data_IF_642835383803
#
_entry.id   IF_642835383803
#
_cell.length_a   1.000
_cell.length_b   1.000
_cell.length_c   1.000
_cell.angle_alpha   90.00
_cell.angle_beta   90.00
_cell.angle_gamma   90.00
#
_symmetry.space_group_name_H-M   'P 1'
#
loop_
_entity.id
_entity.type
_entity.pdbx_description
1 polymer ?
#
# COMPACT_ATOMS: atom_id res chain seq x y z
N UNK A 1 9.71 3.23 -34.53
CA UNK A 1 9.70 2.65 -32.77
C UNK A 1 8.34 2.83 -32.61
N UNK A 2 7.82 1.49 -32.14
CA UNK A 2 6.44 1.21 -30.92
C UNK A 2 7.04 2.01 -29.67
N UNK A 3 6.00 3.02 -29.18
CA UNK A 3 5.66 3.95 -28.08
C UNK A 3 5.92 2.99 -26.94
N UNK A 4 7.49 2.77 -26.28
CA UNK A 4 6.99 2.20 -24.70
C UNK A 4 6.90 3.11 -23.87
N UNK A 5 6.05 2.75 -22.96
CA UNK A 5 5.74 3.85 -21.53
C UNK A 5 6.45 2.79 -19.87
N UNK A 6 7.04 3.77 -18.97
CA UNK A 6 7.23 3.12 -18.11
C UNK A 6 7.12 3.86 -17.34
N UNK A 7 6.27 3.34 -16.26
CA UNK A 7 6.04 4.05 -14.88
C UNK A 7 5.92 3.22 -13.61
N UNK A 8 6.64 3.92 -12.34
CA UNK A 8 6.82 3.56 -11.20
C UNK A 8 5.89 4.14 -10.41
N UNK A 9 5.56 2.78 -9.34
CA UNK A 9 4.73 3.61 -8.60
C UNK A 9 5.29 3.08 -7.03
N UNK A 10 5.58 3.85 -5.82
CA UNK A 10 6.22 3.28 -4.50
C UNK A 10 5.33 2.22 -4.15
N UNK A 11 6.02 1.71 -3.02
CA UNK A 11 5.19 1.27 -1.83
C UNK A 11 5.23 1.88 -0.58
N UNK A 12 4.87 1.49 -0.05
CA UNK A 12 4.59 2.16 1.61
C UNK A 12 4.55 1.21 2.92
N UNK A 13 4.77 2.04 3.88
CA UNK A 13 4.85 1.82 5.39
C UNK A 13 4.38 2.73 5.87
N UNK A 14 3.00 2.40 6.68
CA UNK A 14 1.99 3.12 8.04
C UNK A 14 3.28 3.52 9.03
N UNK A 15 3.84 4.56 9.58
CA UNK A 15 4.47 5.17 10.23
C UNK A 15 3.23 4.86 11.82
N UNK A 16 2.24 5.43 11.35
CA UNK A 16 1.74 5.39 12.58
C UNK A 16 0.17 5.11 12.10
N UNK A 17 -0.59 4.18 13.27
CA UNK A 17 -2.33 4.39 12.93
C UNK A 17 -2.68 3.18 12.22
N UNK A 18 -1.37 1.70 12.35
CA UNK A 18 -1.90 0.78 11.86
C UNK A 18 -2.86 -0.06 12.60
N UNK A 19 -4.26 -0.40 12.12
CA UNK A 19 -5.31 -1.29 13.11
C UNK A 19 -6.29 0.34 13.10
N UNK A 20 -5.44 1.24 13.92
CA UNK A 20 -6.44 2.21 14.35
C UNK A 20 -7.51 2.77 13.25
N UNK A 21 -6.92 2.58 12.33
CA UNK A 21 -7.85 3.59 11.28
C UNK A 21 -8.83 2.53 10.60
N UNK A 22 -8.92 1.64 10.25
CA UNK A 22 -9.92 1.02 10.58
C UNK A 22 -10.98 1.38 11.43
N UNK A 23 -10.66 2.04 12.54
CA UNK A 23 -11.80 2.22 13.72
C UNK A 23 -12.30 3.85 13.53
N UNK A 24 -11.76 4.42 12.04
CA UNK A 24 -11.85 5.24 11.53
C UNK A 24 -10.90 6.56 12.31
N UNK A 25 -9.55 6.33 13.10
CA UNK A 25 -8.59 6.80 13.31
C UNK A 25 -7.78 7.29 12.24
N UNK A 26 -6.84 8.18 12.53
CA UNK A 26 -6.05 8.92 11.44
C UNK A 26 -5.01 8.15 11.46
N UNK A 27 -4.52 7.70 10.40
CA UNK A 27 -3.20 7.58 9.80
C UNK A 27 -1.98 8.41 9.72
N UNK A 28 -0.40 7.92 10.08
CA UNK A 28 0.25 8.61 9.16
C UNK A 28 1.20 7.73 8.27
N UNK A 29 1.30 7.72 6.58
CA UNK A 29 1.69 6.77 6.07
C UNK A 29 2.40 7.43 5.19
N UNK A 30 3.40 6.94 4.73
CA UNK A 30 4.90 7.49 3.63
C UNK A 30 4.64 6.39 2.82
N UNK A 31 5.18 6.59 1.42
CA UNK A 31 5.77 5.97 0.16
C UNK A 31 7.43 5.88 0.12
N UNK A 32 7.53 4.80 0.14
CA UNK A 32 9.39 4.29 0.22
C UNK A 32 9.75 4.42 -0.86
N UNK A 33 11.15 4.71 -1.28
CA UNK A 33 11.83 4.34 -2.58
C UNK A 33 12.30 3.02 -3.36
N UNK A 34 11.38 2.09 -2.75
CA UNK A 34 11.15 1.03 -3.30
C UNK A 34 9.35 0.77 -4.08
N UNK A 35 9.32 0.47 -5.02
CA UNK A 35 8.65 0.33 -5.83
C UNK A 35 8.28 -1.02 -6.56
N UNK A 36 6.99 -0.92 -8.03
CA UNK A 36 7.26 -1.29 -8.97
C UNK A 36 7.13 -0.68 -10.15
N UNK A 37 7.72 -1.08 -11.27
CA UNK A 37 7.60 -0.28 -12.31
C UNK A 37 7.42 -1.33 -13.54
N UNK A 38 6.32 -0.52 -14.05
CA UNK A 38 5.43 -0.98 -15.35
C UNK A 38 6.10 -0.65 -16.63
N UNK A 39 6.38 -1.61 -17.33
CA UNK A 39 6.53 -1.17 -19.03
C UNK A 39 5.58 -1.68 -20.05
N UNK A 40 5.08 -0.82 -20.48
CA UNK A 40 3.91 -1.21 -21.42
C UNK A 40 4.09 -0.61 -23.18
N UNK A 41 3.73 -1.44 -24.07
CA UNK A 41 4.20 -1.32 -25.34
C UNK A 41 2.62 -1.81 -25.87
N UNK A 42 2.43 -0.83 -27.25
CA UNK A 42 1.28 -1.43 -27.91
C UNK A 42 1.13 -2.43 -28.63
N UNK A 43 0.36 -3.59 -28.53
CA UNK A 43 0.17 -5.07 -29.21
C UNK A 43 -1.03 -4.76 -29.96
N UNK A 44 -1.50 -5.43 -30.87
CA UNK A 44 -2.61 -5.17 -31.98
C UNK A 44 -4.06 -6.36 -31.47
N UNK A 45 -3.85 -7.05 -30.81
CA UNK A 45 -4.88 -8.49 -31.08
C UNK A 45 -5.46 -9.24 -29.73
N UNK A 46 -4.04 -8.33 -28.49
CA UNK A 46 -4.34 -9.31 -27.10
C UNK A 46 -4.11 -8.29 -25.65
N UNK A 47 -3.93 -8.80 -24.88
CA UNK A 47 -3.64 -8.25 -23.53
C UNK A 47 -2.49 -9.15 -22.83
N UNK A 48 -1.32 -9.00 -22.94
CA UNK A 48 0.15 -9.42 -22.42
C UNK A 48 0.20 -9.26 -20.96
N UNK A 49 0.33 -9.95 -20.16
CA UNK A 49 1.06 -9.30 -18.48
C UNK A 49 1.98 -10.12 -18.18
N UNK A 50 3.49 -9.39 -18.15
CA UNK A 50 4.59 -10.56 -17.78
C UNK A 50 5.28 -10.16 -16.14
N UNK A 51 5.71 -11.35 -15.59
CA UNK A 51 6.17 -10.57 -14.52
C UNK A 51 7.47 -11.96 -14.17
N UNK A 52 8.11 -11.76 -13.10
CA UNK A 52 9.80 -12.24 -12.79
C UNK A 52 8.96 -14.13 -12.90
N UNK A 53 7.78 -14.12 -12.30
CA UNK A 53 6.80 -15.07 -11.55
C UNK A 53 5.80 -15.99 -12.48
N UNK A 54 5.00 -15.21 -12.88
CA UNK A 54 3.92 -15.06 -13.73
C UNK A 54 3.99 -14.78 -14.93
N UNK A 55 2.91 -15.39 -16.00
CA UNK A 55 2.70 -14.76 -17.05
C UNK A 55 1.52 -15.01 -17.85
N UNK A 56 0.78 -14.16 -18.16
CA UNK A 56 -0.72 -14.34 -18.44
C UNK A 56 -0.88 -13.60 -19.76
N UNK A 57 -1.95 -14.00 -20.88
CA UNK A 57 -2.34 -14.07 -22.75
C UNK A 57 -3.73 -13.52 -22.83
N UNK A 58 -4.36 -12.83 -22.48
CA UNK A 58 -5.84 -12.40 -22.85
C UNK A 58 -6.31 -12.08 -24.49
N UNK A 59 -7.37 -12.65 -25.40
CA UNK A 59 -7.37 -12.39 -26.58
C UNK A 59 -8.18 -10.71 -26.42
N UNK A 60 -8.92 -9.85 -27.57
CA UNK A 60 -9.60 -8.81 -27.02
C UNK A 60 -10.52 -9.29 -26.73
N UNK A 61 -11.32 -10.10 -26.91
CA UNK A 61 -12.95 -10.55 -26.15
C UNK A 61 -13.03 -10.61 -24.63
N UNK A 62 -11.69 -10.93 -24.28
CA UNK A 62 -11.09 -11.12 -22.62
C UNK A 62 -11.21 -13.01 -22.09
N UNK A 63 -10.98 -13.41 -23.32
CA UNK A 63 -11.08 -14.99 -22.80
C UNK A 63 -9.64 -15.51 -22.96
N UNK A 64 -9.16 -15.95 -22.23
CA UNK A 64 -7.83 -16.45 -21.66
C UNK A 64 -6.79 -17.73 -22.83
N UNK A 65 -5.95 -17.06 -23.13
CA UNK A 65 -5.27 -17.54 -24.31
C UNK A 65 -4.42 -18.82 -23.63
N UNK A 66 -3.77 -18.23 -22.87
CA UNK A 66 -2.43 -18.99 -21.87
C UNK A 66 -2.57 -18.65 -20.66
N UNK A 67 -2.66 -19.12 -19.40
CA UNK A 67 -3.08 -19.49 -18.18
C UNK A 67 -1.85 -19.80 -17.15
N UNK A 68 -1.01 -18.70 -16.40
CA UNK A 68 -1.40 -19.05 -14.69
C UNK A 68 -2.05 -17.74 -14.18
N UNK A 69 -3.13 -17.66 -14.69
CA UNK A 69 -4.42 -16.55 -14.28
C UNK A 69 -4.47 -15.67 -12.89
N UNK A 70 -4.56 -16.88 -12.28
CA UNK A 70 -4.91 -16.35 -10.65
C UNK A 70 -4.57 -15.43 -10.06
N UNK A 71 -3.71 -15.20 -10.65
CA UNK A 71 -2.34 -14.09 -9.84
C UNK A 71 -2.65 -12.43 -10.59
N UNK A 72 -3.01 -12.83 -12.00
CA UNK A 72 -3.01 -12.21 -13.02
C UNK A 72 -4.19 -11.09 -13.02
N UNK A 73 -5.36 -11.87 -12.68
CA UNK A 73 -6.57 -11.50 -12.83
C UNK A 73 -7.48 -10.52 -12.50
N UNK A 74 -6.60 -9.80 -11.31
CA UNK A 74 -7.40 -8.46 -10.53
C UNK A 74 -7.13 -7.73 -11.29
N UNK A 75 -5.74 -7.75 -11.85
CA UNK A 75 -4.91 -6.70 -12.69
C UNK A 75 -5.65 -6.65 -14.19
N UNK A 76 -5.46 -7.87 -14.99
CA UNK A 76 -6.18 -7.93 -16.27
C UNK A 76 -7.82 -7.39 -16.31
N UNK A 77 -8.62 -7.40 -14.97
CA UNK A 77 -9.92 -7.31 -14.91
C UNK A 77 -9.81 -5.91 -14.72
N UNK A 78 -8.92 -5.43 -13.84
CA UNK A 78 -8.83 -3.41 -13.41
C UNK A 78 -8.68 -3.16 -14.71
N UNK A 79 -8.14 -3.29 -15.85
CA UNK A 79 -7.69 -2.71 -17.21
C UNK A 79 -8.92 -2.84 -18.16
N UNK A 80 -8.91 -4.21 -18.36
CA UNK A 80 -10.50 -4.12 -19.24
C UNK A 80 -11.49 -3.11 -18.59
N UNK A 81 -11.46 -3.22 -17.05
CA UNK A 81 -12.79 -2.17 -16.68
C UNK A 81 -12.31 -0.94 -17.44
N UNK A 82 -11.32 -0.55 -16.97
CA UNK A 82 -11.08 0.97 -17.06
C UNK A 82 -10.31 1.27 -19.12
N UNK A 83 -10.49 0.09 -20.03
CA UNK A 83 -10.25 0.54 -21.31
C UNK A 83 -12.04 0.27 -21.74
N UNK A 84 -12.63 -0.60 -21.05
CA UNK A 84 -14.33 0.13 -21.39
C UNK A 84 -15.43 1.25 -20.99
N UNK A 85 -14.44 1.67 -19.84
CA UNK A 85 -15.35 3.00 -19.52
C UNK A 85 -14.45 3.78 -20.68
N UNK A 86 -13.44 3.53 -20.97
CA UNK A 86 -13.14 4.86 -22.03
C UNK A 86 -13.22 5.09 -23.64
N UNK A 87 -14.10 3.60 -23.62
CA UNK A 87 -14.02 3.54 -24.97
C UNK A 87 -12.90 2.59 -26.03
N UNK A 88 -11.39 2.07 -25.52
CA UNK A 88 -10.57 1.84 -26.28
C UNK A 88 -9.94 0.38 -26.00
N UNK A 89 -9.53 -0.10 -27.15
CA UNK A 89 -9.39 -1.31 -27.25
C UNK A 89 -8.47 -1.80 -25.99
N UNK A 90 -8.63 -3.27 -25.00
CA UNK A 90 -8.04 -3.66 -23.86
C UNK A 90 -6.91 -4.52 -24.85
N UNK A 91 -5.95 -3.64 -25.31
CA UNK A 91 -4.69 -4.65 -25.94
C UNK A 91 -3.43 -3.81 -25.38
N UNK A 92 -2.14 -4.72 -25.41
CA UNK A 92 -1.30 -4.23 -25.24
C UNK A 92 -0.16 -5.51 -24.14
N UNK A 93 1.09 -5.51 -24.51
CA UNK A 93 1.88 -6.16 -23.67
C UNK A 93 2.65 -5.13 -22.45
N UNK A 94 2.67 -5.97 -21.41
CA UNK A 94 3.17 -5.01 -19.97
C UNK A 94 4.21 -6.15 -19.41
N UNK A 95 5.09 -5.49 -18.92
CA UNK A 95 6.07 -6.56 -18.19
C UNK A 95 6.37 -5.60 -16.69
N UNK A 96 6.28 -6.21 -15.43
CA UNK A 96 6.31 -5.91 -14.19
C UNK A 96 7.66 -6.29 -13.48
N UNK A 97 8.07 -5.06 -12.84
CA UNK A 97 9.16 -5.42 -12.04
C UNK A 97 9.07 -4.73 -10.96
N UNK A 98 9.54 -5.54 -9.75
CA UNK A 98 8.72 -5.04 -8.35
C UNK A 98 10.74 -5.00 -7.35
N UNK A 99 10.70 -4.40 -6.70
CA UNK A 99 12.04 -4.37 -5.70
C UNK A 99 11.51 -4.33 -3.86
N UNK A 100 9.93 -4.98 -4.20
CA UNK A 100 9.06 -4.92 -3.06
C UNK A 100 9.03 -6.45 -2.41
N UNK A 101 9.42 -6.57 -1.39
CA UNK A 101 9.70 -8.05 -0.54
C UNK A 101 8.06 -8.58 -0.76
N UNK A 102 7.12 -9.90 -1.48
CA UNK A 102 6.26 -10.38 -1.36
C UNK A 102 5.58 -10.43 -0.30
N UNK A 103 4.30 -10.03 0.21
CA UNK A 103 4.34 -10.20 1.74
C UNK A 103 4.46 -9.61 2.84
N UNK A 104 6.04 -8.68 2.47
CA UNK A 104 6.38 -7.82 3.43
C UNK A 104 4.97 -6.84 3.86
N UNK A 105 3.89 -6.50 3.76
CA UNK A 105 3.11 -5.16 4.33
C UNK A 105 3.55 -4.08 3.89
N UNK A 106 4.15 -4.45 2.49
CA UNK A 106 4.71 -2.85 1.76
C UNK A 106 3.97 -2.35 0.74
N UNK A 107 2.56 -3.11 0.69
CA UNK A 107 1.95 -2.03 -0.55
C UNK A 107 1.85 -2.80 -1.92
N UNK A 108 2.51 -4.11 -1.81
CA UNK A 108 3.15 -4.55 -3.56
C UNK A 108 2.24 -4.48 -4.35
N UNK A 109 1.02 -5.33 -4.15
CA UNK A 109 -0.53 -5.42 -5.22
C UNK A 109 -1.38 -4.29 -5.48
N UNK A 110 -1.52 -3.20 -4.01
CA UNK A 110 -1.74 -1.43 -4.80
C UNK A 110 -0.62 -0.79 -5.93
N UNK A 111 0.77 -1.08 -5.08
CA UNK A 111 1.62 -0.35 -6.20
C UNK A 111 1.74 -0.59 -7.89
N UNK A 112 1.76 -2.00 -8.27
CA UNK A 112 1.31 -3.08 -9.30
C UNK A 112 0.15 -2.09 -9.85
N UNK A 113 -1.29 -2.11 -8.96
CA UNK A 113 -2.14 -1.50 -9.58
C UNK A 113 -2.01 -0.39 -10.29
N UNK A 114 -1.66 0.40 -9.23
CA UNK A 114 -1.04 2.33 -9.51
C UNK A 114 -0.29 2.36 -10.79
N UNK A 115 0.72 1.44 -10.62
CA UNK A 115 1.60 1.31 -12.11
C UNK A 115 1.33 0.89 -13.39
N UNK A 116 0.29 -0.44 -13.53
CA UNK A 116 -0.22 -1.15 -14.35
C UNK A 116 -1.37 0.20 -14.95
N UNK A 117 -2.20 0.69 -14.22
CA UNK A 117 -3.48 1.53 -14.29
C UNK A 117 -2.82 3.07 -15.38
N UNK A 118 -1.70 3.32 -14.90
CA UNK A 118 -0.62 4.73 -15.58
C UNK A 118 -0.06 4.50 -16.79
N UNK A 119 -0.40 2.84 -16.78
CA UNK A 119 1.37 2.52 -17.71
C UNK A 119 0.42 2.75 -18.89
N UNK A 120 -1.26 1.80 -18.71
CA UNK A 120 -1.85 1.67 -19.90
C UNK A 120 -2.57 3.10 -20.28
N UNK A 121 -2.63 3.84 -19.23
CA UNK A 121 -3.76 4.99 -19.54
C UNK A 121 -2.70 5.75 -20.45
N UNK A 122 -1.46 5.72 -20.27
CA UNK A 122 -0.61 6.99 -21.07
C UNK A 122 -0.36 5.95 -22.67
N UNK A 123 -0.47 4.60 -22.36
CA UNK A 123 -0.33 3.82 -23.66
C UNK A 123 -1.28 4.12 -24.66
N UNK A 124 -2.83 3.93 -23.57
CA UNK A 124 -4.04 4.78 -24.73
C UNK A 124 -4.68 5.73 -24.89
N UNK A 125 -3.72 6.78 -23.98
CA UNK A 125 -3.77 8.28 -24.72
C UNK A 125 -5.07 8.72 -23.86
N UNK A 126 -5.86 7.95 -22.57
CA UNK A 126 -6.98 8.17 -21.61
C UNK A 126 -5.79 8.94 -20.34
N UNK A 127 -6.37 10.18 -20.17
CA UNK A 127 -6.17 11.21 -19.44
C UNK A 127 -6.78 10.63 -17.97
N UNK A 128 -6.25 10.19 -17.04
CA UNK A 128 -6.72 9.87 -16.11
C UNK A 128 -6.62 10.80 -14.64
N UNK A 129 -7.15 11.50 -13.90
CA UNK A 129 -6.80 12.44 -12.60
C UNK A 129 -5.98 11.13 -11.34
N UNK A 130 -6.03 11.60 -10.72
CA UNK A 130 -5.51 10.73 -9.44
C UNK A 130 -6.70 9.78 -9.04
N UNK A 131 -7.72 11.03 -8.51
CA UNK A 131 -8.80 9.96 -7.75
C UNK A 131 -9.02 8.39 -8.60
N UNK A 132 -9.05 8.29 -10.00
CA UNK A 132 -9.31 7.81 -10.88
C UNK A 132 -8.41 6.55 -11.21
N UNK A 133 -7.13 6.77 -11.01
CA UNK A 133 -6.10 5.85 -10.80
C UNK A 133 -6.52 5.39 -9.48
N UNK A 134 -6.41 6.29 -8.14
CA UNK A 134 -6.75 5.43 -6.83
C UNK A 134 -8.05 4.44 -7.23
N UNK A 135 -9.06 5.04 -7.66
CA UNK A 135 -10.52 4.01 -8.18
C UNK A 135 -10.18 2.79 -9.03
N UNK A 136 -9.63 3.01 -9.89
CA UNK A 136 -9.32 1.76 -10.79
C UNK A 136 -7.98 0.31 -9.50
N UNK A 137 -7.12 1.07 -8.69
CA UNK A 137 -6.28 0.56 -8.38
C UNK A 137 -6.75 -0.53 -7.00
N UNK A 138 -7.87 0.84 -6.64
CA UNK A 138 -8.75 -0.33 -5.37
C UNK A 138 -9.66 -1.21 -5.41
N UNK A 139 -9.69 -1.49 -7.37
CA UNK A 139 -10.74 -2.65 -7.89
C UNK A 139 -10.22 -3.41 -8.01
N UNK A 140 -8.86 -3.70 -8.47
CA UNK A 140 -7.79 -5.06 -8.29
C UNK A 140 -7.71 -5.26 -6.58
N UNK A 141 -7.59 -4.39 -5.88
CA UNK A 141 -7.05 -4.40 -4.72
C UNK A 141 -8.47 -5.17 -3.75
N UNK A 142 -9.95 -5.38 -4.03
CA UNK A 142 -10.80 -5.92 -3.79
C UNK A 142 -10.82 -6.91 -3.85
N UNK A 143 -10.36 -7.59 -5.60
CA UNK A 143 -10.34 -8.91 -5.82
C UNK A 143 -9.10 -9.67 -5.16
N UNK A 144 -7.97 -8.66 -4.55
CA UNK A 144 -7.00 -9.43 -3.76
C UNK A 144 -7.32 -9.93 -2.40
N UNK A 145 -8.03 -8.82 -1.98
CA UNK A 145 -8.31 -8.90 -0.57
C UNK A 145 -9.59 -8.81 0.04
N UNK A 146 -10.77 -8.79 -1.03
CA UNK A 146 -11.83 -8.44 -0.04
C UNK A 146 -12.40 -7.06 0.59
N UNK A 147 -11.65 -6.44 1.24
CA UNK A 147 -12.23 -5.21 1.91
C UNK A 147 -10.86 -4.45 1.92
N UNK A 148 -10.54 -3.87 0.98
CA UNK A 148 -9.29 -3.02 1.51
C UNK A 148 -9.66 -1.62 1.98
N UNK A 149 -8.85 -1.03 2.93
CA UNK A 149 -8.85 0.09 3.57
C UNK A 149 -9.02 1.47 2.23
N UNK A 150 -8.44 1.48 1.15
CA UNK A 150 -7.94 2.28 0.42
C UNK A 150 -6.59 3.26 -0.07
N UNK A 151 -6.31 2.66 1.67
CA UNK A 151 -4.49 3.50 2.03
C UNK A 151 -3.75 3.50 1.26
N UNK A 152 -3.14 1.65 0.81
CA UNK A 152 -2.29 1.62 -0.14
C UNK A 152 -2.48 2.03 -1.85
N UNK A 153 -3.48 1.72 -2.70
CA UNK A 153 -3.88 2.61 -3.47
C UNK A 153 -3.88 3.94 -3.20
N UNK A 154 -3.62 4.77 -2.48
CA UNK A 154 -4.03 6.04 -2.43
C UNK A 154 -2.52 6.53 -2.28
N UNK A 155 -1.32 6.52 -0.98
CA UNK A 155 -0.54 6.23 -1.10
C UNK A 155 0.51 6.12 -1.97
N UNK A 156 0.03 4.79 -2.84
CA UNK A 156 1.16 4.32 -4.24
C UNK A 156 0.76 5.14 -5.29
N UNK A 157 -0.07 6.14 -5.29
CA UNK A 157 -0.76 7.15 -6.53
C UNK A 157 -0.09 8.67 -5.79
N UNK A 158 -0.27 8.92 -4.63
CA UNK A 158 0.29 10.06 -4.50
C UNK A 158 1.39 10.52 -4.23
N UNK A 159 2.26 9.22 -3.48
CA UNK A 159 3.46 9.72 -3.17
C UNK A 159 3.58 10.44 -1.98
N UNK A 160 5.07 10.72 -1.45
CA UNK A 160 5.10 12.03 -0.18
C UNK A 160 4.98 11.12 1.16
N UNK A 161 4.47 11.60 2.18
CA UNK A 161 3.50 11.45 3.18
C UNK A 161 2.13 12.02 3.56
N UNK A 162 1.82 11.15 3.95
CA UNK A 162 0.15 11.72 4.32
C UNK A 162 -0.64 11.37 5.23
N UNK A 163 -1.21 12.30 5.96
CA UNK A 163 -2.47 11.60 6.81
C UNK A 163 -3.38 11.51 6.23
N UNK A 164 -3.59 10.25 6.46
CA UNK A 164 -4.93 9.62 5.83
C UNK A 164 -5.94 9.23 6.78
N UNK A 165 -7.58 9.68 6.64
CA UNK A 165 -8.62 9.41 7.16
C UNK A 165 -9.51 8.25 6.67
N UNK A 166 -9.34 8.15 5.41
CA UNK A 166 -10.35 6.77 4.70
C UNK A 166 -10.03 7.27 3.04
N UNK A 167 -10.93 6.72 2.34
CA UNK A 167 -10.86 6.82 0.94
C UNK A 167 -11.45 8.42 0.58
N UNK A 168 -10.83 9.11 -0.41
CA UNK A 168 -10.75 10.75 -0.61
C UNK A 168 -10.56 11.65 1.06
N UNK A 169 -10.10 11.09 1.89
CA UNK A 169 -9.84 11.91 3.23
C UNK A 169 -8.42 12.08 3.18
N UNK A 170 -7.70 12.34 2.83
CA UNK A 170 -5.62 12.54 2.84
C UNK A 170 -5.50 13.94 2.78
N UNK A 171 -4.68 14.58 3.55
CA UNK A 171 -3.63 15.53 3.29
C UNK A 171 -2.15 14.98 3.48
N UNK A 172 -1.53 16.01 2.64
CA UNK A 172 -0.10 15.80 2.64
C UNK A 172 0.38 16.27 3.58
N UNK A 173 2.00 15.72 4.17
CA UNK A 173 2.20 16.02 5.83
C UNK A 173 3.89 16.76 4.86
N UNK A 174 3.80 17.75 4.97
CA UNK A 174 5.88 18.31 4.37
C UNK A 174 6.41 17.85 5.15
N UNK A 175 7.33 17.29 5.09
CA UNK A 175 8.67 16.30 5.47
C UNK A 175 9.53 17.11 5.47
N UNK A 176 10.38 17.89 6.39
CA UNK A 176 11.25 18.89 6.04
C UNK A 176 12.58 18.09 5.20
N UNK A 177 12.74 17.28 6.11
CA UNK A 177 13.63 16.15 5.72
C UNK A 177 13.21 14.64 5.03
N UNK A 178 14.18 14.12 4.18
CA UNK A 178 13.86 13.01 4.07
C UNK A 178 13.78 11.77 5.20
N UNK A 179 13.09 10.69 5.77
CA UNK A 179 13.04 9.93 6.39
C UNK A 179 13.24 8.83 6.09
N UNK A 180 15.05 8.51 6.86
CA UNK A 180 15.88 7.40 6.77
C UNK A 180 15.14 6.38 7.70
N UNK A 181 14.48 5.04 7.22
CA UNK A 181 13.93 4.10 7.48
C UNK A 181 14.77 2.79 7.74
N UNK A 182 14.57 1.96 8.54
CA UNK A 182 15.47 0.48 8.64
C UNK A 182 13.92 -0.32 8.71
N UNK A 183 13.75 -1.01 7.76
CA UNK A 183 12.25 -2.08 7.77
C UNK A 183 12.95 -3.46 7.60
N UNK A 184 12.33 -4.04 9.18
CA UNK A 184 12.77 -5.54 8.89
C UNK A 184 11.46 -6.22 8.89
N UNK A 185 12.28 -7.03 8.26
CA UNK A 185 11.19 -8.11 7.90
C UNK A 185 11.06 -9.47 8.60
N UNK A 186 9.80 -10.16 9.45
CA UNK A 186 9.99 -11.10 10.76
C UNK A 186 10.00 -12.36 9.58
N UNK A 187 9.70 -12.56 8.73
CA UNK A 187 10.00 -13.61 7.80
C UNK A 187 7.92 -14.62 8.41
N UNK A 188 7.44 -14.06 9.30
CA UNK A 188 6.16 -14.72 9.22
C UNK A 188 5.06 -13.77 8.64
N UNK A 189 4.23 -14.53 7.54
CA UNK A 189 3.12 -14.51 7.09
C UNK A 189 1.94 -14.09 8.06
N UNK A 190 1.71 -13.12 8.39
CA UNK A 190 0.59 -12.75 8.95
C UNK A 190 -1.00 -12.50 7.98
N UNK A 191 -1.93 -12.94 8.01
CA UNK A 191 -3.47 -12.31 7.47
C UNK A 191 -3.73 -11.04 8.11
N UNK A 192 -3.93 -9.94 7.78
CA UNK A 192 -4.26 -8.37 8.02
C UNK A 192 -5.26 -8.77 8.61
N UNK A 193 -6.63 -9.13 8.16
CA UNK A 193 -8.01 -9.53 8.24
C UNK A 193 -7.62 -10.53 9.60
N UNK A 194 -7.34 -11.47 10.11
CA UNK A 194 -6.93 -11.87 11.50
C UNK A 194 -6.67 -10.66 12.38
N UNK A 195 -5.82 -10.06 12.32
CA UNK A 195 -5.24 -9.33 12.98
C UNK A 195 -6.63 -7.67 13.28
N UNK A 196 -6.92 -7.39 12.12
CA UNK A 196 -8.25 -6.33 12.43
C UNK A 196 -9.20 -7.29 13.59
N UNK A 197 -9.14 -8.16 13.17
CA UNK A 197 -10.47 -9.04 13.97
C UNK A 197 -10.12 -9.06 15.39
N UNK A 198 -8.81 -8.93 15.51
CA UNK A 198 -8.40 -9.53 17.66
C UNK A 198 -8.50 -7.95 17.63
N UNK A 199 -8.25 -6.89 17.08
CA UNK A 199 -8.54 -5.30 17.50
C UNK A 199 -10.06 -5.31 17.53
N UNK A 200 -11.04 -5.44 17.07
CA UNK A 200 -12.27 -5.50 16.94
C UNK A 200 -12.65 -6.06 18.01
N UNK A 201 -12.17 -7.65 17.78
CA UNK A 201 -12.95 -7.82 19.33
C UNK A 201 -12.23 -7.58 20.36
N UNK A 202 -11.13 -6.98 20.76
CA UNK A 202 -10.73 -6.13 22.03
C UNK A 202 -11.42 -5.04 22.15
N UNK A 203 -11.57 -4.06 21.30
CA UNK A 203 -12.76 -3.06 20.92
C UNK A 203 -13.81 -3.13 21.44
N UNK A 204 -14.55 -4.37 21.12
CA UNK A 204 -16.13 -4.94 22.00
C UNK A 204 -16.02 -5.02 23.53
N UNK A 205 -15.14 -6.34 23.35
CA UNK A 205 -15.00 -6.50 25.17
C UNK A 205 -14.45 -5.64 26.57
N UNK A 206 -13.21 -4.80 25.72
CA UNK A 206 -12.79 -3.49 26.61
C UNK A 206 -12.76 -2.16 25.92
N UNK A 207 -14.43 -2.11 25.85
CA UNK A 207 -14.53 -0.39 25.77
C UNK A 207 -13.89 0.41 26.10
N UNK A 208 -13.82 0.60 27.72
CA UNK A 208 -13.71 1.81 28.24
C UNK A 208 -11.88 1.44 27.94
N UNK A 209 -11.12 0.61 28.35
CA UNK A 209 -9.76 0.60 27.63
C UNK A 209 -9.50 0.86 26.71
N UNK A 210 -9.93 0.24 25.59
CA UNK A 210 -10.01 0.41 24.66
C UNK A 210 -9.65 2.34 23.98
N UNK A 211 -10.87 3.21 24.39
CA UNK A 211 -11.26 4.07 24.33
C UNK A 211 -10.43 5.39 25.46
N UNK A 212 -9.34 4.82 26.05
CA UNK A 212 -8.12 5.67 26.39
C UNK A 212 -7.10 5.08 25.64
N UNK A 213 -6.53 4.03 25.39
CA UNK A 213 -5.77 4.04 24.44
C UNK A 213 -5.46 4.48 22.96
N UNK A 214 -6.76 5.06 22.42
CA UNK A 214 -7.49 5.41 21.35
C UNK A 214 -7.07 7.09 21.43
N UNK A 215 -7.31 7.79 22.76
CA UNK A 215 -7.10 8.99 23.27
C UNK A 215 -5.56 8.84 23.06
N UNK A 216 -4.71 8.29 23.94
CA UNK A 216 -3.51 8.28 24.01
C UNK A 216 -2.87 8.25 22.54
N UNK A 217 -3.14 7.36 21.44
CA UNK A 217 -3.00 7.10 20.24
C UNK A 217 -3.26 8.63 20.09
N UNK A 218 -4.27 9.15 19.64
CA UNK A 218 -4.39 10.78 18.80
C UNK A 218 -3.54 11.46 19.50
N UNK A 219 -2.83 12.22 20.58
CA UNK A 219 -2.21 12.62 21.07
C UNK A 219 -0.64 12.41 20.24
N UNK A 220 -0.65 10.55 20.07
CA UNK A 220 1.16 9.83 19.66
C UNK A 220 1.30 10.94 18.25
N UNK A 221 -0.24 10.43 17.41
CA UNK A 221 -0.51 10.86 16.20
C UNK A 221 -0.19 12.18 15.95
N UNK A 222 -0.57 13.14 17.15
CA UNK A 222 -0.61 14.62 16.75
C UNK A 222 0.86 15.40 17.01
N UNK A 223 1.84 14.43 17.74
CA UNK A 223 3.01 14.81 18.11
C UNK A 223 3.77 14.41 17.09
N UNK A 224 3.91 13.11 16.40
CA UNK A 224 4.23 12.50 15.12
C UNK A 224 3.74 13.43 14.05
N UNK A 225 3.17 13.93 13.89
CA UNK A 225 3.04 14.76 12.85
C UNK A 225 3.54 15.59 13.10
N UNK A 226 3.29 16.36 14.39
CA UNK A 226 4.29 17.93 14.26
C UNK A 226 5.67 17.38 14.34
N UNK A 227 6.63 16.54 14.77
CA UNK A 227 7.57 15.98 15.28
C UNK A 227 8.26 15.85 13.53
N UNK A 228 7.23 15.23 12.53
CA UNK A 228 7.49 14.96 10.73
C UNK A 228 7.79 15.99 10.43
N UNK A 229 6.77 17.30 10.56
CA UNK A 229 7.00 18.54 9.86
C UNK A 229 8.32 19.18 10.27
N UNK A 230 8.65 19.60 11.54
CA UNK A 230 9.98 20.07 12.06
C UNK A 230 11.36 19.38 11.64
N UNK A 231 11.57 18.02 11.33
CA UNK A 231 12.12 16.94 10.92
C UNK A 231 12.91 16.95 12.79
N UNK A 232 12.18 16.30 13.71
CA UNK A 232 12.97 15.66 15.06
C UNK A 232 12.37 14.69 14.58
N UNK A 233 13.60 13.64 13.98
CA UNK A 233 13.22 12.18 13.57
C UNK A 233 13.88 11.59 14.94
N UNK A 234 14.28 12.12 16.16
CA UNK A 234 14.46 11.77 17.76
C UNK A 234 13.52 10.94 18.32
N UNK A 235 12.53 12.31 18.41
CA UNK A 235 11.00 12.42 18.47
C UNK A 235 10.05 11.36 17.91
N UNK A 236 10.28 11.00 16.60
CA UNK A 236 9.57 10.20 15.71
C UNK A 236 10.23 8.55 15.95
N UNK A 237 11.22 8.64 16.24
CA UNK A 237 11.65 7.43 16.68
C UNK A 237 11.11 6.97 18.46
N UNK A 238 11.06 8.08 18.84
CA UNK A 238 10.80 7.73 20.54
C UNK A 238 8.92 6.83 20.37
N UNK A 239 8.58 8.13 19.61
CA UNK A 239 6.58 7.76 19.27
C UNK A 239 6.49 6.74 18.53
N UNK A 240 7.60 5.94 17.75
CA UNK A 240 7.08 4.76 17.48
C UNK A 240 7.32 3.51 18.23
N UNK A 241 8.29 3.79 19.09
CA UNK A 241 7.96 2.90 20.40
C UNK A 241 6.94 2.77 21.48
N UNK A 242 6.29 4.09 21.44
CA UNK A 242 5.14 4.30 22.28
C UNK A 242 4.16 3.72 21.30
N UNK A 243 4.05 4.03 20.14
CA UNK A 243 3.18 3.06 18.61
C UNK A 243 2.75 2.07 19.04
N UNK A 244 4.25 0.94 19.32
CA UNK A 244 4.45 -0.05 19.21
C UNK A 244 4.10 -0.72 20.68
N UNK A 245 4.19 0.10 21.99
CA UNK A 245 3.15 -0.74 22.87
C UNK A 245 1.88 -0.20 23.15
N UNK A 246 1.12 0.65 22.18
CA UNK A 246 -0.19 0.50 21.92
C UNK A 246 -0.68 -0.43 21.14
N UNK A 247 0.06 -0.78 20.10
CA UNK A 247 -0.74 -2.01 19.47
C UNK A 247 -0.13 -3.37 19.90
N UNK A 248 0.91 -3.43 20.92
CA UNK A 248 0.93 -4.98 21.57
C UNK A 248 -0.18 -4.85 23.03
N UNK A 249 -0.79 -3.65 23.30
CA UNK A 249 -1.85 -3.93 24.40
C UNK A 249 -2.84 -4.20 23.56
N UNK A 250 -3.29 -4.03 22.61
CA UNK A 250 -4.52 -4.08 22.03
C UNK A 250 -4.32 -6.09 21.05
N UNK A 251 -3.15 -6.45 21.44
CA UNK A 251 -2.73 -7.90 21.08
C UNK A 251 -2.39 -8.17 19.80
N UNK A 252 -2.07 -7.42 19.07
CA UNK A 252 -1.20 -7.44 17.58
C UNK A 252 -0.08 -7.77 17.12
N UNK A 253 1.02 -7.41 18.38
CA UNK A 253 2.74 -7.97 18.54
C UNK A 253 2.63 -9.32 18.90
N UNK A 254 3.53 -9.92 18.58
CA UNK A 254 4.15 -11.36 19.63
C UNK A 254 5.26 -11.27 19.27
N UNK A 255 5.99 -12.29 20.42
CA UNK A 255 7.87 -12.65 20.69
C UNK A 255 8.74 -12.37 19.79
N UNK A 256 8.13 -12.53 18.27
CA UNK A 256 9.38 -12.53 17.15
C UNK A 256 9.14 -10.95 17.03
N UNK A 257 8.62 -10.16 16.87
CA UNK A 257 8.12 -8.91 16.62
C UNK A 257 8.58 -8.04 18.02
N UNK A 258 8.77 -8.50 19.08
CA UNK A 258 9.19 -7.71 20.62
C UNK A 258 10.52 -8.19 20.63
N UNK A 259 11.39 -9.32 20.08
CA UNK A 259 12.47 -9.35 19.86
C UNK A 259 13.49 -8.93 19.06
N UNK A 260 12.58 -8.42 17.60
CA UNK A 260 13.28 -7.40 16.82
C UNK A 260 13.52 -5.95 17.37
N UNK A 261 12.07 -5.81 18.32
CA UNK A 261 11.73 -3.91 18.48
C UNK A 261 13.17 -3.73 19.73
N UNK A 262 13.16 -4.51 20.40
CA UNK A 262 14.22 -4.58 21.61
C UNK A 262 15.50 -5.33 21.19
N UNK A 263 15.59 -5.49 19.80
CA UNK A 263 17.32 -6.01 19.16
C UNK A 263 17.67 -4.74 18.87
N UNK A 264 16.77 -3.89 17.97
CA UNK A 264 17.14 -2.62 17.29
C UNK A 264 17.16 -1.76 18.41
N UNK A 265 16.41 -1.58 19.26
CA UNK A 265 16.93 -0.31 20.24
C UNK A 265 18.10 -0.48 21.11
N UNK A 266 18.77 -1.85 21.07
CA UNK A 266 19.95 -2.24 21.05
C UNK A 266 21.01 -1.69 20.80
N UNK A 267 20.84 -1.50 19.18
CA UNK A 267 21.77 -0.87 17.93
C UNK A 267 21.67 0.51 18.22
N UNK A 268 20.61 1.31 18.74
CA UNK A 268 20.95 2.36 18.80
C UNK A 268 19.84 3.56 17.85
N UNK A 269 19.05 2.70 17.45
CA UNK A 269 17.75 3.32 16.72
C UNK A 269 16.89 4.20 17.55
N UNK A 270 16.93 5.49 17.14
CA UNK A 270 15.61 6.25 17.81
C UNK A 270 14.66 5.66 18.38
N UNK A 271 14.24 4.46 17.55
CA UNK A 271 13.01 4.16 18.28
C UNK A 271 12.17 2.67 17.35
N UNK A 272 11.94 1.99 17.35
CA UNK A 272 10.96 0.37 16.88
C UNK A 272 10.03 0.41 17.15
#
# INVERSE_FOLDING_TARGET
MRKQVKVFAPGKVILFGEHFVVSGYPAIVTAIDRGVTVTARKADDKFVIVSKHSAATWNISGETITAKPAALAPLYNMVREMCLDHGVPCTGWVEIESDLVSGGGLGSSAAVSVALAGAVSILHEIDLSRDQLIHYALKAEKEFHGRPSGIDPTISTVGGTISYRGLGKYTAIEVEKPLDLIIVFSGRKRKTSKMVDVVQRFAEEKKNVFSELVKLYSHVYEMAKTALVEGDFQTVGRLFTLNHFLLRSVGVSDNVLEEIVKNLRSKGVYGA
#
